data_IF_481527609069
#
_entry.id   IF_481527609069
#
_cell.length_a   1.000
_cell.length_b   1.000
_cell.length_c   1.000
_cell.angle_alpha   90.00
_cell.angle_beta   90.00
_cell.angle_gamma   90.00
#
_symmetry.space_group_name_H-M   'P 1'
#
loop_
_entity.id
_entity.type
_entity.pdbx_description
1 polymer ?
#
# COMPACT_ATOMS: atom_id res chain seq x y z
N UNK A 1 17.35 17.29 36.15
CA UNK A 1 17.00 17.64 34.54
C UNK A 1 17.58 16.56 33.65
N UNK A 2 17.01 16.27 33.31
CA UNK A 2 16.87 15.33 31.86
C UNK A 2 16.96 16.51 31.04
N UNK A 3 18.24 16.70 30.10
CA UNK A 3 17.79 17.10 28.99
C UNK A 3 18.16 15.86 27.80
N UNK A 4 16.84 15.62 27.41
CA UNK A 4 16.82 14.88 26.38
C UNK A 4 16.64 15.08 25.35
N UNK A 5 17.41 15.01 24.62
CA UNK A 5 17.55 15.75 23.16
C UNK A 5 16.50 15.02 22.23
N UNK A 6 15.40 15.43 22.39
CA UNK A 6 14.34 14.74 21.54
C UNK A 6 14.61 14.55 19.74
N UNK A 7 14.96 13.50 19.20
CA UNK A 7 15.39 13.18 18.61
C UNK A 7 13.81 12.57 17.35
N UNK A 8 13.76 12.92 16.54
CA UNK A 8 12.37 12.58 15.41
C UNK A 8 13.37 12.01 14.46
N UNK A 9 12.53 11.02 13.64
CA UNK A 9 12.63 10.18 12.69
C UNK A 9 11.98 10.89 10.81
N UNK A 10 13.04 11.62 10.32
CA UNK A 10 11.99 11.36 9.19
C UNK A 10 11.55 10.37 8.60
N UNK A 11 9.81 10.38 8.23
CA UNK A 11 9.05 9.29 7.58
C UNK A 11 9.44 8.79 6.09
N UNK A 12 10.02 9.78 5.23
CA UNK A 12 10.27 9.79 4.05
C UNK A 12 11.56 9.39 4.07
N UNK A 13 12.68 9.69 5.05
CA UNK A 13 14.11 9.20 4.55
C UNK A 13 14.58 8.12 5.58
N UNK A 14 14.06 8.12 6.57
CA UNK A 14 13.98 7.79 8.09
C UNK A 14 15.84 8.05 8.77
N UNK A 15 15.84 9.61 8.39
CA UNK A 15 17.02 10.08 9.06
C UNK A 15 16.78 10.69 10.06
N UNK A 16 17.29 10.47 11.34
CA UNK A 16 17.18 11.31 12.73
C UNK A 16 17.74 12.16 13.13
N UNK A 17 16.58 13.44 13.08
CA UNK A 17 16.70 14.97 13.12
C UNK A 17 16.18 15.73 14.07
N UNK A 18 16.42 16.71 14.78
CA UNK A 18 16.59 17.05 16.12
C UNK A 18 15.29 18.20 15.92
N UNK A 19 14.60 18.51 16.94
CA UNK A 19 13.85 19.60 17.03
C UNK A 19 14.13 21.03 16.90
N UNK A 20 13.76 21.95 15.93
CA UNK A 20 12.75 21.87 15.41
C UNK A 20 12.35 21.47 13.89
N UNK A 21 14.06 21.18 13.53
CA UNK A 21 14.75 20.84 12.03
C UNK A 21 14.14 19.59 11.53
N UNK A 22 13.15 18.97 11.39
CA UNK A 22 12.65 18.21 11.26
C UNK A 22 11.33 18.54 10.50
N UNK A 23 10.77 19.98 10.91
CA UNK A 23 9.76 20.42 10.08
C UNK A 23 10.20 20.67 8.95
N UNK A 24 11.36 21.96 9.43
CA UNK A 24 12.27 22.26 8.05
C UNK A 24 12.64 21.11 6.65
N UNK A 25 13.58 20.58 7.57
CA UNK A 25 14.04 18.89 6.67
C UNK A 25 12.54 18.53 6.21
N UNK A 26 11.83 18.27 6.41
CA UNK A 26 10.42 17.88 5.85
C UNK A 26 10.01 18.64 4.50
N UNK A 27 10.49 20.06 4.56
CA UNK A 27 10.29 21.04 3.33
C UNK A 27 11.29 20.52 2.33
N UNK A 28 12.26 20.61 2.96
CA UNK A 28 13.57 20.17 1.75
C UNK A 28 13.90 18.31 1.50
N UNK A 29 12.87 17.81 2.10
CA UNK A 29 13.82 16.55 1.86
C UNK A 29 13.73 15.93 0.85
N UNK A 30 14.58 15.57 0.02
CA UNK A 30 14.86 14.42 -1.47
C UNK A 30 14.12 13.71 -1.55
N UNK A 31 13.47 12.88 -0.33
CA UNK A 31 12.23 12.28 -0.24
C UNK A 31 11.18 12.73 -0.48
N UNK A 32 10.81 13.76 -0.02
CA UNK A 32 9.44 14.63 -0.85
C UNK A 32 9.33 15.25 -1.86
N UNK A 33 10.72 15.47 -2.39
CA UNK A 33 10.32 15.50 -3.77
C UNK A 33 11.33 14.83 -4.30
N UNK A 34 11.14 13.49 -4.43
CA UNK A 34 12.05 12.30 -5.34
C UNK A 34 11.59 12.59 -6.70
N UNK A 35 12.40 13.11 -7.68
CA UNK A 35 12.59 12.73 -9.29
C UNK A 35 13.03 11.46 -9.64
N UNK A 36 12.32 10.38 -8.82
CA UNK A 36 11.74 9.70 -9.67
C UNK A 36 10.83 9.06 -10.08
N UNK A 37 10.08 10.11 -10.83
CA UNK A 37 8.84 9.93 -11.37
C UNK A 37 9.09 9.33 -12.47
N UNK A 38 9.34 8.26 -12.86
CA UNK A 38 9.21 7.16 -14.18
C UNK A 38 7.77 7.52 -14.21
N UNK A 39 6.97 8.38 -14.59
CA UNK A 39 5.51 8.29 -14.86
C UNK A 39 4.55 7.89 -14.37
N UNK A 40 4.67 7.65 -12.98
CA UNK A 40 3.79 6.75 -12.30
C UNK A 40 3.05 7.96 -11.25
N UNK A 41 1.08 8.13 -12.04
CA UNK A 41 0.47 8.20 -11.51
C UNK A 41 -0.23 8.44 -10.21
N UNK A 42 0.16 7.26 -9.58
CA UNK A 42 -0.15 6.77 -8.38
C UNK A 42 0.60 6.54 -7.40
N UNK A 43 0.78 7.34 -6.39
CA UNK A 43 1.72 6.87 -5.51
C UNK A 43 0.89 6.46 -4.03
N UNK A 44 1.58 5.35 -3.22
CA UNK A 44 0.77 5.53 -1.89
C UNK A 44 1.68 6.52 -0.23
N UNK A 45 0.55 6.49 0.66
CA UNK A 45 1.39 6.91 1.56
C UNK A 45 1.14 6.48 2.99
N UNK A 46 0.82 5.53 2.51
CA UNK A 46 1.31 3.94 3.90
C UNK A 46 2.27 3.33 3.58
N UNK A 47 3.23 3.14 1.77
CA UNK A 47 4.08 2.78 1.82
C UNK A 47 4.75 3.15 0.80
N UNK A 48 5.97 2.46 0.17
CA UNK A 48 6.63 2.67 -1.65
C UNK A 48 6.14 2.22 -2.40
N UNK A 49 4.78 1.54 -2.32
CA UNK A 49 4.28 1.32 -3.56
C UNK A 49 3.77 2.51 -4.44
N UNK A 50 4.00 2.50 -5.86
CA UNK A 50 3.20 3.23 -6.58
C UNK A 50 2.84 2.49 -8.38
N UNK A 51 1.81 3.17 -8.96
CA UNK A 51 1.65 2.63 -10.23
C UNK A 51 1.07 3.59 -11.10
N UNK A 52 0.66 3.44 -11.93
CA UNK A 52 0.14 4.00 -13.14
C UNK A 52 -1.29 4.33 -13.21
N UNK A 53 -1.85 2.89 -12.93
CA UNK A 53 -3.66 3.22 -12.91
C UNK A 53 -3.80 2.69 -12.01
N UNK A 54 -5.23 4.00 -11.58
CA UNK A 54 -6.08 4.24 -10.51
C UNK A 54 -6.72 3.18 -9.66
N UNK A 55 -6.76 2.43 -10.22
CA UNK A 55 -7.69 1.04 -9.82
C UNK A 55 -7.06 0.01 -9.19
N UNK A 56 -5.59 -0.05 -9.72
CA UNK A 56 -4.08 -0.58 -9.07
C UNK A 56 -3.92 -0.30 -7.50
N UNK A 57 -4.06 1.24 -7.75
CA UNK A 57 -3.97 2.05 -6.58
C UNK A 57 -5.06 1.91 -5.46
N UNK A 58 -6.57 1.82 -6.17
CA UNK A 58 -7.44 1.73 -5.12
C UNK A 58 -7.16 -0.14 -4.24
N UNK A 59 -6.70 -1.02 -5.53
CA UNK A 59 -6.42 -2.57 -4.90
C UNK A 59 -5.88 -2.63 -3.72
N UNK A 60 -4.79 -1.45 -4.65
CA UNK A 60 -3.43 -1.53 -3.14
C UNK A 60 -3.86 -1.33 -1.95
N UNK A 61 -4.32 0.01 -1.52
CA UNK A 61 -5.06 0.38 -0.40
C UNK A 61 -6.13 -1.02 0.42
N UNK A 62 -6.60 -1.84 -0.25
CA UNK A 62 -7.38 -2.80 0.77
C UNK A 62 -6.21 -3.62 1.13
N UNK A 63 -4.96 -3.53 0.80
CA UNK A 63 -3.37 -4.47 1.67
C UNK A 63 -3.76 -3.54 3.23
N UNK A 64 -4.06 -2.28 3.40
CA UNK A 64 -3.70 -1.88 4.15
C UNK A 64 -5.03 -1.97 5.46
N UNK A 65 -6.23 -1.34 4.33
CA UNK A 65 -7.25 -1.85 5.55
C UNK A 65 -7.71 -3.12 5.90
N UNK A 66 -7.49 -3.84 4.78
CA UNK A 66 -7.85 -5.19 5.14
C UNK A 66 -9.06 -5.60 4.36
N UNK A 67 -9.74 -4.77 4.01
CA UNK A 67 -10.46 -4.77 3.06
C UNK A 67 -10.81 -6.35 1.82
N UNK A 68 -12.04 -6.83 2.30
CA UNK A 68 -12.48 -8.31 1.71
C UNK A 68 -13.77 -8.21 1.08
N UNK A 69 -14.05 -7.36 0.02
CA UNK A 69 -15.24 -6.97 -0.70
C UNK A 69 -16.03 -8.57 -1.42
N UNK A 70 -15.09 -9.42 -1.94
CA UNK A 70 -15.63 -10.39 -2.43
C UNK A 70 -15.74 -11.72 -1.80
N UNK A 71 -17.03 -11.93 -1.43
CA UNK A 71 -17.48 -13.27 -1.09
C UNK A 71 -17.53 -14.61 -1.56
N UNK A 72 -17.25 -15.63 -1.40
CA UNK A 72 -17.80 -16.71 -1.85
C UNK A 72 -18.81 -17.00 -1.31
N UNK A 73 -19.85 -17.49 -2.54
CA UNK A 73 -21.25 -17.76 -2.40
C UNK A 73 -21.28 -19.64 -1.93
N UNK A 74 -20.44 -20.31 -1.90
CA UNK A 74 -20.45 -21.47 -1.36
C UNK A 74 -19.90 -21.80 0.13
N UNK A 75 -19.13 -20.62 0.42
CA UNK A 75 -18.32 -21.20 1.95
C UNK A 75 -17.66 -19.15 2.50
N UNK A 76 -17.65 -19.05 3.54
CA UNK A 76 -17.19 -18.17 4.72
C UNK A 76 -15.97 -17.73 3.66
N UNK A 77 -15.31 -17.83 2.68
CA UNK A 77 -14.06 -17.38 2.13
C UNK A 77 -14.39 -15.73 1.73
N UNK A 78 -13.33 -14.72 2.22
CA UNK A 78 -13.37 -13.65 1.22
C UNK A 78 -12.15 -12.68 0.39
N UNK A 79 -12.11 -12.36 -0.34
CA UNK A 79 -11.25 -11.84 -1.40
C UNK A 79 -10.93 -10.44 -1.45
N UNK A 80 -9.92 -9.54 -1.43
CA UNK A 80 -9.69 -8.23 -1.83
C UNK A 80 -10.08 -8.24 -3.26
N UNK A 81 -9.78 -9.13 -3.80
CA UNK A 81 -9.81 -9.60 -5.44
C UNK A 81 -10.43 -10.44 -6.60
N UNK A 82 -11.37 -10.08 -6.90
CA UNK A 82 -12.41 -10.99 -8.06
C UNK A 82 -11.97 -12.16 -8.59
N UNK A 83 -10.13 -11.69 -8.83
CA UNK A 83 -9.64 -12.94 -9.18
C UNK A 83 -9.43 -14.05 -8.80
N UNK A 84 -9.26 -13.25 -7.68
CA UNK A 84 -8.33 -14.85 -6.83
C UNK A 84 -10.03 -15.11 -6.10
N UNK A 85 -10.93 -14.59 -5.64
CA UNK A 85 -12.51 -15.54 -5.41
C UNK A 85 -12.86 -16.37 -6.55
N UNK A 86 -12.67 -15.72 -7.89
CA UNK A 86 -12.72 -16.92 -9.11
C UNK A 86 -11.95 -18.06 -8.79
N UNK A 87 -10.51 -17.83 -9.04
CA UNK A 87 -10.07 -18.99 -8.59
C UNK A 87 -10.15 -19.93 -7.70
N UNK A 88 -10.21 -19.61 -6.49
CA UNK A 88 -10.90 -20.16 -5.25
C UNK A 88 -12.26 -20.62 -5.73
N UNK A 89 -12.99 -20.07 -6.32
CA UNK A 89 -14.48 -20.82 -6.80
C UNK A 89 -13.64 -22.24 -7.94
N UNK A 90 -13.66 -21.84 -8.40
CA UNK A 90 -12.80 -23.32 -9.68
C UNK A 90 -12.33 -24.08 -8.93
N UNK A 91 -11.39 -23.80 -7.77
CA UNK A 91 -10.36 -24.76 -6.99
C UNK A 91 -11.15 -25.63 -6.32
N UNK A 92 -11.81 -25.09 -5.40
CA UNK A 92 -12.62 -25.11 -4.18
C UNK A 92 -14.20 -26.11 -3.57
N UNK A 93 -15.19 -25.27 -5.27
CA UNK A 93 -16.13 -25.38 -5.50
C UNK A 93 -16.53 -25.75 -6.59
N UNK A 94 -15.66 -25.68 -7.95
CA UNK A 94 -16.25 -26.56 -9.17
C UNK A 94 -14.74 -27.64 -9.68
N UNK A 95 -15.07 -28.35 -9.49
CA UNK A 95 -14.91 -29.79 -10.56
C UNK A 95 -15.53 -29.84 -12.12
N UNK A 96 -14.58 -28.77 -12.76
CA UNK A 96 -15.32 -28.94 -14.30
C UNK A 96 -14.10 -28.00 -14.73
N UNK A 97 -13.29 -28.67 -15.37
CA UNK A 97 -12.18 -28.38 -16.64
C UNK A 97 -13.10 -27.79 -17.78
N UNK A 98 -12.94 -26.65 -18.21
CA UNK A 98 -13.23 -26.10 -19.42
C UNK A 98 -11.89 -26.16 -20.38
N UNK A 99 -11.52 -27.32 -20.90
CA UNK A 99 -11.38 -27.49 -21.82
C UNK A 99 -12.25 -26.91 -23.03
N UNK A 100 -11.74 -26.06 -23.81
CA UNK A 100 -12.46 -25.72 -25.38
C UNK A 100 -11.43 -25.46 -25.91
#
# INVERSE_FOLDING_TARGET
AQNSQEYQTCKHCQSHIYQPDIIEHCKTCPYMNRPNAVDYKFVCFNCSYHCHVSQDMKRHIRTHTGEKPYKCEYCSYRSARSSNLKQHVTIRHEKSININ
#
